data_IF_425169710049
#
_entry.id   IF_425169710049
#
_cell.length_a   1.000
_cell.length_b   1.000
_cell.length_c   1.000
_cell.angle_alpha   90.00
_cell.angle_beta   90.00
_cell.angle_gamma   90.00
#
_symmetry.space_group_name_H-M   'P 1'
#
loop_
_entity.id
_entity.type
_entity.pdbx_description
1 polymer ?
#
# COMPACT_ATOMS: atom_id res chain seq x y z
N UNK A 1 -4.36 59.82 50.39
CA UNK A 1 -4.22 58.49 49.47
C UNK A 1 -3.97 59.50 47.98
N UNK A 2 -3.15 59.03 47.45
CA UNK A 2 -3.40 59.18 45.86
C UNK A 2 -3.83 58.55 44.90
N UNK A 3 -5.66 58.61 44.78
CA UNK A 3 -5.79 57.59 43.55
C UNK A 3 -5.07 57.31 42.35
N UNK A 4 -4.68 56.16 42.26
CA UNK A 4 -3.94 55.73 40.56
C UNK A 4 -4.83 54.77 39.91
N UNK A 5 -5.37 55.77 39.26
CA UNK A 5 -6.17 55.15 37.88
C UNK A 5 -5.29 53.97 36.97
N UNK A 6 -5.76 52.81 37.23
CA UNK A 6 -5.16 51.91 36.08
C UNK A 6 -6.14 51.48 35.46
N UNK A 7 -6.01 51.75 33.47
CA UNK A 7 -6.81 50.89 32.97
C UNK A 7 -5.85 49.78 32.20
N UNK A 8 -6.55 48.63 32.81
CA UNK A 8 -6.64 47.05 32.63
C UNK A 8 -7.21 46.83 31.43
N UNK A 9 -6.57 45.41 30.42
CA UNK A 9 -7.28 44.95 29.60
C UNK A 9 -6.68 43.90 28.86
N UNK A 10 -7.46 43.08 28.03
CA UNK A 10 -6.40 42.03 27.17
C UNK A 10 -6.86 42.38 25.70
N UNK A 11 -5.09 42.23 25.23
CA UNK A 11 -5.05 42.00 23.86
C UNK A 11 -5.12 40.73 22.80
N UNK A 12 -5.42 40.05 21.88
CA UNK A 12 -4.62 38.83 21.24
C UNK A 12 -3.52 39.74 20.59
N UNK A 13 -1.95 39.09 20.48
CA UNK A 13 -1.49 39.07 19.34
C UNK A 13 -0.96 38.22 18.37
N UNK A 14 -0.78 38.54 17.44
CA UNK A 14 -0.30 37.54 16.50
C UNK A 14 1.06 37.14 16.37
N UNK A 15 1.91 36.77 16.46
CA UNK A 15 3.24 36.05 16.03
C UNK A 15 3.38 35.30 15.21
N UNK A 16 4.26 35.78 13.76
CA UNK A 16 4.40 34.87 12.90
C UNK A 16 5.78 33.69 13.27
N UNK A 17 5.97 32.35 13.54
CA UNK A 17 6.74 31.55 14.10
C UNK A 17 7.13 30.56 12.72
N UNK A 18 7.06 31.03 11.82
CA UNK A 18 7.37 30.27 10.73
C UNK A 18 6.76 31.01 9.62
N UNK A 19 7.83 30.38 7.85
CA UNK A 19 6.99 30.43 6.98
C UNK A 19 7.60 29.41 6.23
N UNK A 20 7.08 28.89 5.01
CA UNK A 20 7.39 27.87 3.38
C UNK A 20 7.03 28.27 2.66
N UNK A 21 6.62 27.13 2.12
CA UNK A 21 5.28 26.21 1.48
C UNK A 21 4.90 25.21 1.97
N UNK A 22 3.33 24.90 1.06
CA UNK A 22 2.81 24.07 1.41
C UNK A 22 2.00 23.38 0.70
N UNK A 23 1.20 22.55 0.33
CA UNK A 23 -0.19 22.21 -0.45
C UNK A 23 -1.45 22.57 0.10
N UNK A 24 -1.83 23.76 -0.67
CA UNK A 24 -3.02 24.51 -0.07
C UNK A 24 -4.09 23.58 -0.32
N UNK A 25 -4.78 23.02 0.25
CA UNK A 25 -6.22 22.21 0.21
C UNK A 25 -7.10 23.24 -0.83
N UNK A 26 -7.36 24.56 -0.39
CA UNK A 26 -8.30 25.47 -1.65
C UNK A 26 -7.68 26.08 -2.60
N UNK A 27 -6.27 25.65 -3.25
CA UNK A 27 -5.54 25.95 -4.47
C UNK A 27 -5.22 24.61 -5.01
N UNK A 28 -5.35 23.45 -4.52
CA UNK A 28 -4.90 22.25 -5.18
C UNK A 28 -3.31 22.42 -5.50
N UNK A 29 -2.60 23.32 -5.04
CA UNK A 29 -0.92 23.46 -5.60
C UNK A 29 -0.03 23.94 -4.57
N UNK A 30 0.93 23.89 -4.63
CA UNK A 30 2.44 24.66 -3.39
C UNK A 30 1.92 26.04 -3.65
N UNK A 31 1.82 26.29 -2.40
CA UNK A 31 1.53 27.70 -1.95
C UNK A 31 2.73 28.30 -1.04
N UNK A 32 3.21 29.55 -1.23
CA UNK A 32 3.61 30.14 0.35
C UNK A 32 2.93 30.55 1.49
N UNK A 33 3.14 30.08 2.75
CA UNK A 33 2.42 30.11 3.69
C UNK A 33 3.09 30.78 4.74
N UNK A 34 2.30 31.66 6.08
CA UNK A 34 2.46 31.95 7.47
C UNK A 34 2.26 31.51 8.21
N UNK A 35 3.08 30.72 9.42
CA UNK A 35 2.23 30.27 10.53
C UNK A 35 2.67 31.00 11.56
N UNK A 36 1.07 31.26 12.04
CA UNK A 36 0.92 32.17 12.97
C UNK A 36 0.23 31.69 14.52
N UNK A 37 1.33 32.09 15.55
CA UNK A 37 0.71 31.66 17.16
C UNK A 37 0.36 32.66 17.13
N UNK A 38 -1.20 32.77 17.84
CA UNK A 38 -1.82 33.52 18.58
C UNK A 38 -1.96 33.56 20.26
N UNK A 39 -1.77 34.88 20.72
CA UNK A 39 -1.06 34.93 22.14
C UNK A 39 -2.14 35.85 23.19
N UNK A 40 -3.00 35.57 24.27
CA UNK A 40 -3.50 36.64 24.98
C UNK A 40 -2.70 37.22 25.85
N UNK A 41 -2.27 38.76 26.11
CA UNK A 41 -1.98 39.59 26.48
C UNK A 41 -2.68 40.19 27.41
N UNK A 42 -2.12 40.38 28.50
CA UNK A 42 -2.98 41.23 29.78
C UNK A 42 -2.40 43.31 29.38
N UNK A 43 -3.32 43.81 29.00
CA UNK A 43 -2.78 45.19 29.35
C UNK A 43 -3.03 46.14 30.25
N UNK A 44 -1.87 46.81 30.30
CA UNK A 44 -1.92 48.17 31.03
C UNK A 44 -2.26 49.91 30.57
N UNK A 45 -2.62 50.52 30.34
CA UNK A 45 -2.87 51.61 29.84
C UNK A 45 -2.80 51.34 27.75
N UNK A 46 -3.31 50.16 27.73
CA UNK A 46 -3.57 49.74 26.38
C UNK A 46 -2.19 49.25 25.77
N UNK A 47 -0.76 49.16 26.70
CA UNK A 47 0.49 48.53 26.38
C UNK A 47 0.57 47.04 27.08
N UNK A 48 0.48 45.90 26.17
CA UNK A 48 1.23 44.60 26.40
C UNK A 48 1.75 44.50 27.61
N UNK A 49 1.76 43.98 29.01
CA UNK A 49 2.89 44.17 30.06
C UNK A 49 3.22 42.62 30.20
N UNK A 50 2.02 41.49 29.70
CA UNK A 50 2.68 40.12 30.23
C UNK A 50 1.07 39.05 29.23
N UNK A 51 2.22 37.66 28.85
CA UNK A 51 1.63 36.80 28.08
C UNK A 51 0.38 36.42 29.12
N UNK A 52 -0.82 36.16 29.43
CA UNK A 52 -1.94 35.25 30.02
C UNK A 52 -1.95 34.02 29.21
N UNK A 53 -2.17 33.90 28.14
CA UNK A 53 -2.39 32.46 27.82
C UNK A 53 -1.82 31.97 26.18
N UNK A 54 -1.63 31.04 25.79
CA UNK A 54 -1.72 30.88 23.92
C UNK A 54 -2.86 30.20 23.91
N UNK A 55 -3.74 30.83 22.78
CA UNK A 55 -4.51 30.39 21.87
C UNK A 55 -4.90 29.71 20.68
N UNK A 56 -3.59 29.07 20.39
CA UNK A 56 -3.67 28.21 19.22
C UNK A 56 -2.32 28.89 18.33
N UNK A 57 -2.69 27.77 17.34
CA UNK A 57 -1.55 28.45 16.13
C UNK A 57 -2.15 27.49 14.96
N UNK A 58 -2.38 28.47 13.89
CA UNK A 58 -2.88 28.25 12.53
C UNK A 58 -1.64 28.77 11.27
N UNK A 59 -1.86 28.38 10.15
CA UNK A 59 -0.71 28.45 8.73
C UNK A 59 -2.16 29.11 7.92
N UNK A 60 -1.74 30.32 7.37
CA UNK A 60 -2.60 30.86 6.24
C UNK A 60 -1.74 30.99 5.05
N UNK A 61 -1.99 30.09 4.27
CA UNK A 61 -1.97 30.29 2.57
C UNK A 61 -1.92 32.03 2.36
N UNK A 62 -0.41 32.53 1.65
CA UNK A 62 -0.12 33.38 1.63
C UNK A 62 -0.82 34.26 -0.21
N UNK A 63 -1.28 33.08 -0.72
CA UNK A 63 -1.96 33.28 -2.10
C UNK A 63 -3.42 33.69 -1.84
N UNK A 64 -4.50 32.50 -1.27
CA UNK A 64 -5.84 32.67 -1.36
C UNK A 64 -6.29 33.29 0.15
N UNK A 65 -5.52 33.14 0.87
CA UNK A 65 -6.07 33.92 2.51
C UNK A 65 -6.50 33.01 3.80
N UNK A 66 -6.59 31.66 2.75
CA UNK A 66 -7.23 30.72 3.97
C UNK A 66 -6.66 30.36 4.60
N UNK A 67 -7.25 29.97 6.04
CA UNK A 67 -6.51 29.32 7.40
C UNK A 67 -6.47 27.96 7.93
N UNK A 68 -5.73 27.25 8.25
CA UNK A 68 -5.43 26.14 8.62
C UNK A 68 -5.01 25.45 10.29
N UNK A 69 -5.26 24.59 10.36
CA UNK A 69 -4.49 24.01 11.36
C UNK A 69 -2.79 23.75 10.94
N UNK A 70 -1.67 23.55 12.22
CA UNK A 70 -0.50 23.49 11.64
C UNK A 70 -0.41 22.11 11.11
N UNK A 71 -1.49 21.05 11.16
CA UNK A 71 -1.18 19.81 10.57
C UNK A 71 -1.53 19.77 9.09
N UNK A 72 -1.51 20.76 8.33
CA UNK A 72 -1.90 20.82 6.95
C UNK A 72 -0.44 20.77 6.52
N UNK A 73 0.63 21.43 6.77
CA UNK A 73 2.07 21.56 6.52
C UNK A 73 2.24 20.24 6.40
N UNK A 74 1.56 19.13 6.68
CA UNK A 74 1.52 17.31 6.60
C UNK A 74 1.09 16.84 5.35
N UNK A 75 0.26 18.01 4.79
CA UNK A 75 -0.46 17.61 4.06
C UNK A 75 -0.22 16.92 2.37
N UNK A 76 -0.01 16.00 2.00
CA UNK A 76 0.76 15.58 0.97
C UNK A 76 -0.58 15.11 -0.14
N UNK A 77 0.07 15.87 -1.69
CA UNK A 77 -1.20 15.56 -2.61
C UNK A 77 -1.40 13.91 -3.08
N UNK A 78 -2.45 13.70 -3.83
CA UNK A 78 -2.58 12.35 -4.47
C UNK A 78 -0.89 12.25 -5.24
N UNK A 79 -0.50 13.28 -6.43
CA UNK A 79 0.93 13.19 -7.36
C UNK A 79 2.05 13.11 -6.30
N UNK A 80 2.03 14.30 -5.14
CA UNK A 80 3.43 13.72 -4.31
C UNK A 80 3.42 11.99 -3.82
N UNK A 81 1.84 11.21 -3.45
CA UNK A 81 2.33 10.17 -2.62
C UNK A 81 2.28 9.25 -3.61
N UNK A 82 2.01 9.74 -5.27
CA UNK A 82 2.48 8.36 -6.40
C UNK A 82 3.44 8.84 -6.43
N UNK A 83 4.10 9.80 -6.46
CA UNK A 83 5.33 10.16 -6.89
C UNK A 83 6.71 9.47 -5.56
N UNK A 84 6.41 9.81 -4.46
CA UNK A 84 6.59 9.14 -3.10
C UNK A 84 7.01 7.35 -3.32
N UNK A 85 5.15 7.32 -3.87
CA UNK A 85 5.65 5.53 -4.25
C UNK A 85 6.23 4.99 -5.38
N UNK A 86 6.44 5.67 -6.45
CA UNK A 86 7.53 5.09 -7.58
C UNK A 86 9.34 5.38 -7.05
N UNK A 87 9.32 6.45 -6.08
CA UNK A 87 10.43 6.41 -5.72
C UNK A 87 11.23 5.27 -4.36
N UNK A 88 10.01 4.78 -3.93
CA UNK A 88 10.29 3.98 -3.14
C UNK A 88 9.93 2.36 -4.36
N UNK A 89 9.37 2.10 -4.68
CA UNK A 89 9.60 0.96 -5.53
C UNK A 89 10.58 1.04 -6.22
N UNK A 90 11.57 1.83 -6.87
CA UNK A 90 12.31 1.92 -7.38
C UNK A 90 13.72 1.29 -6.63
N UNK A 91 13.91 2.35 -5.61
CA UNK A 91 14.71 2.03 -4.42
C UNK A 91 14.55 0.72 -4.25
N UNK A 92 13.53 0.12 -3.67
CA UNK A 92 13.46 -0.85 -3.12
C UNK A 92 14.12 -2.37 -4.07
N UNK A 93 13.72 -2.01 -4.92
CA UNK A 93 14.05 -2.55 -6.77
C UNK A 93 15.81 -2.80 -6.77
N UNK A 94 16.23 -1.90 -6.57
CA UNK A 94 17.43 -1.69 -6.94
C UNK A 94 18.52 -2.19 -5.66
N UNK A 95 17.73 -2.00 -4.59
CA UNK A 95 18.47 -3.14 -2.90
C UNK A 95 18.29 -4.19 -3.14
N UNK A 96 17.34 -5.23 -3.84
CA UNK A 96 16.93 -6.30 -3.77
C UNK A 96 18.09 -6.72 -4.78
N UNK A 97 17.69 -6.11 -6.05
CA UNK A 97 18.64 -6.84 -7.00
C UNK A 97 20.21 -6.68 -7.17
N UNK A 98 20.21 -5.62 -5.89
CA UNK A 98 21.88 -5.58 -5.65
C UNK A 98 22.59 -6.59 -4.01
N UNK A 99 21.47 -6.89 -3.88
CA UNK A 99 21.64 -7.37 -2.58
C UNK A 99 23.12 -8.68 -2.78
N UNK A 100 23.07 -9.57 -3.18
CA UNK A 100 24.04 -10.73 -3.54
C UNK A 100 25.42 -9.86 -4.36
N UNK A 101 25.19 -9.42 -5.08
CA UNK A 101 26.58 -8.23 -5.70
C UNK A 101 26.39 -8.43 -7.39
N UNK A 102 25.48 -9.27 -7.91
CA UNK A 102 25.37 -9.41 -9.42
C UNK A 102 24.00 -9.52 -10.04
N UNK A 103 23.74 -8.73 -10.97
CA UNK A 103 22.17 -8.45 -11.79
C UNK A 103 22.33 -8.84 -12.90
N UNK A 104 21.68 -9.99 -12.71
CA UNK A 104 21.18 -10.59 -14.25
C UNK A 104 20.41 -10.01 -15.46
N UNK A 105 20.24 -10.45 -16.56
CA UNK A 105 19.36 -9.55 -17.72
C UNK A 105 18.22 -9.15 -17.39
N UNK A 106 17.42 -10.51 -16.64
CA UNK A 106 15.81 -11.11 -16.43
C UNK A 106 15.80 -9.98 -15.32
N UNK A 107 16.77 -9.84 -14.29
CA UNK A 107 16.25 -9.02 -12.79
C UNK A 107 16.65 -7.62 -12.92
N UNK A 108 17.29 -6.85 -14.62
CA UNK A 108 17.34 -5.75 -15.53
C UNK A 108 15.93 -5.51 -15.53
N UNK A 109 15.54 -6.17 -16.56
CA UNK A 109 14.33 -6.12 -17.42
C UNK A 109 12.88 -6.08 -16.17
N UNK A 110 13.05 -6.67 -15.07
CA UNK A 110 12.03 -6.84 -13.91
C UNK A 110 11.71 -5.90 -13.71
N UNK A 111 13.08 -4.81 -12.84
CA UNK A 111 13.23 -3.66 -12.53
C UNK A 111 12.39 -2.87 -13.16
N UNK A 112 12.75 -2.40 -14.91
CA UNK A 112 12.25 -1.81 -15.56
C UNK A 112 11.19 -2.01 -15.58
N UNK A 113 10.33 -3.04 -16.25
CA UNK A 113 9.00 -3.49 -16.23
C UNK A 113 7.93 -2.86 -14.82
N UNK A 114 8.40 -3.14 -13.86
CA UNK A 114 8.12 -3.07 -12.08
C UNK A 114 7.80 -1.13 -12.16
N UNK A 115 9.30 -0.92 -12.29
CA UNK A 115 9.26 0.28 -12.39
C UNK A 115 8.45 1.30 -13.13
N UNK A 116 8.10 1.22 -14.31
CA UNK A 116 7.24 1.37 -15.24
C UNK A 116 5.93 1.64 -15.05
N UNK A 117 5.40 0.76 -14.38
CA UNK A 117 3.97 0.17 -13.67
C UNK A 117 3.91 1.31 -12.73
N UNK A 118 4.84 2.20 -12.43
CA UNK A 118 4.51 3.61 -11.33
C UNK A 118 4.95 4.67 -11.95
N UNK A 119 5.73 4.66 -12.94
CA UNK A 119 6.37 6.17 -13.16
C UNK A 119 4.94 6.71 -14.37
N UNK A 120 4.89 7.88 -14.16
CA UNK A 120 3.78 8.78 -15.18
C UNK A 120 5.00 9.72 -15.81
N UNK A 121 4.92 9.64 -16.76
CA UNK A 121 4.87 9.14 -17.99
C UNK A 121 5.92 7.74 -17.75
N UNK A 122 5.58 6.26 -18.01
CA UNK A 122 6.66 5.41 -18.29
C UNK A 122 8.12 5.90 -19.28
N UNK A 123 9.35 5.08 -18.90
CA UNK A 123 10.39 6.24 -19.49
C UNK A 123 11.73 5.07 -18.77
N UNK A 124 11.81 4.60 -17.96
CA UNK A 124 13.14 3.92 -17.19
C UNK A 124 13.42 3.03 -18.45
N UNK A 125 14.66 2.98 -19.53
CA UNK A 125 14.97 2.47 -20.28
C UNK A 125 16.47 1.66 -19.60
N UNK A 126 16.95 0.89 -20.16
CA UNK A 126 18.14 -0.21 -19.68
C UNK A 126 19.17 0.52 -19.81
N UNK A 127 19.65 1.71 -20.21
CA UNK A 127 20.54 2.57 -20.09
C UNK A 127 20.54 3.48 -18.81
N UNK A 128 19.36 4.05 -18.51
CA UNK A 128 18.84 4.69 -17.26
C UNK A 128 18.86 3.77 -16.18
N UNK A 129 18.85 2.69 -16.22
CA UNK A 129 19.01 1.58 -15.23
C UNK A 129 20.37 1.40 -14.83
N UNK A 130 21.14 1.02 -15.81
CA UNK A 130 22.44 0.62 -16.07
C UNK A 130 23.34 1.82 -15.60
N UNK A 131 22.83 3.34 -15.40
CA UNK A 131 23.69 4.45 -14.54
C UNK A 131 23.43 4.28 -13.55
N UNK A 132 22.33 4.19 -12.86
CA UNK A 132 21.68 3.86 -11.55
C UNK A 132 22.34 3.20 -10.64
N UNK A 133 22.55 1.90 -11.49
CA UNK A 133 23.30 0.60 -10.81
C UNK A 133 24.38 0.66 -11.00
N UNK A 134 25.15 1.26 -11.74
CA UNK A 134 26.69 1.42 -11.77
C UNK A 134 27.18 2.50 -10.27
N UNK A 135 26.36 3.79 -10.67
CA UNK A 135 26.41 4.36 -9.30
C UNK A 135 26.55 3.79 -7.82
N UNK A 136 24.99 3.06 -7.82
CA UNK A 136 24.70 2.19 -6.49
C UNK A 136 25.55 1.19 -6.06
N UNK A 137 25.98 0.41 -7.27
CA UNK A 137 27.41 -0.86 -6.42
C UNK A 137 28.55 -0.24 -5.97
N UNK A 138 29.04 1.22 -6.47
CA UNK A 138 30.03 1.97 -5.67
C UNK A 138 29.75 2.35 -4.33
N UNK A 139 28.59 2.27 -3.71
CA UNK A 139 28.18 2.29 -2.09
C UNK A 139 27.93 1.59 -1.88
N UNK A 140 28.17 1.68 -0.15
CA UNK A 140 27.72 0.59 0.95
C UNK A 140 26.62 0.07 0.58
N UNK A 141 26.17 -0.81 1.10
CA UNK A 141 25.02 -1.35 1.14
C UNK A 141 24.39 -0.99 2.07
N UNK A 142 24.88 -0.32 3.77
CA UNK A 142 24.49 0.22 5.00
C UNK A 142 23.97 1.67 4.22
N UNK A 143 24.39 2.43 3.08
CA UNK A 143 24.24 3.78 2.17
C UNK A 143 22.77 3.20 1.63
N UNK A 144 22.62 2.11 1.08
CA UNK A 144 21.25 1.80 0.66
C UNK A 144 20.37 1.84 0.82
N UNK A 145 20.68 0.83 2.06
CA UNK A 145 19.34 0.53 3.12
C UNK A 145 18.66 1.76 3.61
N UNK A 146 19.96 3.19 4.13
CA UNK A 146 19.37 3.68 4.78
C UNK A 146 18.58 4.84 4.00
N UNK A 147 19.06 4.68 2.38
CA UNK A 147 18.00 5.24 1.41
C UNK A 147 16.82 4.65 1.17
N UNK A 148 16.49 3.28 1.14
CA UNK A 148 15.60 3.13 0.97
C UNK A 148 14.81 3.08 1.96
N UNK A 149 15.33 2.78 3.37
CA UNK A 149 14.34 3.29 4.51
C UNK A 149 13.80 4.47 5.04
N UNK A 150 14.30 5.37 4.29
CA UNK A 150 13.70 6.48 4.25
C UNK A 150 12.48 6.84 3.56
N UNK A 151 12.91 6.13 1.99
CA UNK A 151 11.27 6.19 1.13
C UNK A 151 10.57 5.27 1.53
N UNK A 152 11.04 4.42 2.22
CA UNK A 152 9.77 3.45 2.81
C UNK A 152 8.84 4.45 3.99
N UNK A 153 9.67 5.32 4.64
CA UNK A 153 8.70 6.13 6.21
C UNK A 153 8.21 7.03 5.11
N UNK A 154 8.45 7.34 4.26
CA UNK A 154 7.92 8.36 3.68
C UNK A 154 6.48 8.01 3.45
N UNK A 155 6.32 6.52 2.98
CA UNK A 155 5.10 5.92 2.43
C UNK A 155 4.62 4.74 3.75
N UNK A 156 5.30 4.89 4.90
CA UNK A 156 4.72 4.03 5.72
C UNK A 156 3.67 4.36 6.26
N UNK A 157 2.88 5.65 6.94
CA UNK A 157 2.01 6.13 6.79
C UNK A 157 0.46 5.89 5.63
N UNK A 158 0.93 6.19 4.27
CA UNK A 158 0.08 6.40 3.49
C UNK A 158 -0.34 4.82 2.81
N UNK A 159 0.64 4.04 3.10
CA UNK A 159 0.18 2.53 3.01
C UNK A 159 -0.70 1.88 3.75
N UNK A 160 -1.90 1.23 3.36
CA UNK A 160 -2.46 0.67 4.02
C UNK A 160 -2.36 -1.12 4.43
N UNK A 161 -2.50 -1.92 5.39
CA UNK A 161 -1.67 -3.01 5.06
C UNK A 161 -1.60 -3.94 4.12
N UNK A 162 -2.27 -3.74 3.04
CA UNK A 162 -2.69 -4.27 1.82
C UNK A 162 -1.93 -4.12 0.81
N UNK A 163 -1.47 -2.50 0.86
CA UNK A 163 -0.88 -2.17 0.05
C UNK A 163 0.95 -2.81 0.76
N UNK A 164 0.96 -2.75 2.19
CA UNK A 164 2.34 -2.95 2.40
C UNK A 164 2.63 -4.44 1.59
N UNK A 165 1.81 -5.41 1.53
CA UNK A 165 1.85 -6.91 1.40
C UNK A 165 2.21 -6.84 0.23
N UNK A 166 1.54 -6.24 -1.26
CA UNK A 166 1.54 -6.00 -2.37
C UNK A 166 3.11 -5.52 -2.20
N UNK A 167 3.61 -4.91 -2.16
CA UNK A 167 5.17 -4.07 -1.68
C UNK A 167 6.16 -5.08 -1.61
N UNK A 168 5.82 -6.10 -0.53
CA UNK A 168 6.89 -7.15 -0.52
C UNK A 168 6.16 -8.07 -1.28
N UNK A 169 5.40 -8.34 -1.64
CA UNK A 169 5.56 -9.35 -3.01
C UNK A 169 5.89 -8.57 -4.22
N UNK A 170 5.94 -7.60 -4.31
CA UNK A 170 6.99 -6.75 -5.54
C UNK A 170 8.17 -7.00 -5.10
N UNK A 171 8.38 -6.85 -4.51
CA UNK A 171 9.91 -7.11 -3.80
C UNK A 171 10.34 -8.97 -4.30
N UNK A 172 9.56 -9.32 -3.70
CA UNK A 172 10.09 -11.10 -4.48
C UNK A 172 9.88 -11.40 -5.66
N UNK A 173 9.10 -10.79 -6.10
CA UNK A 173 8.60 -11.07 -7.68
C UNK A 173 10.14 -10.83 -8.54
N UNK A 174 10.36 -9.39 -8.22
CA UNK A 174 11.33 -8.76 -8.65
C UNK A 174 12.87 -9.43 -8.29
N UNK A 175 13.19 -10.51 -6.80
CA UNK A 175 14.03 -11.44 -7.09
C UNK A 175 14.17 -12.75 -7.73
N UNK A 176 12.38 -13.11 -7.90
CA UNK A 176 12.65 -14.35 -8.38
C UNK A 176 12.27 -14.64 -9.84
N UNK A 177 12.94 -13.28 -10.49
CA UNK A 177 12.65 -13.24 -11.86
C UNK A 177 13.98 -13.87 -12.90
N UNK A 178 14.92 -14.33 -12.49
CA UNK A 178 15.33 -15.46 -12.99
C UNK A 178 15.23 -16.42 -12.64
N UNK A 179 14.44 -16.73 -11.78
CA UNK A 179 13.96 -18.25 -11.34
C UNK A 179 14.78 -18.64 -9.57
N UNK A 180 15.54 -17.92 -9.32
CA UNK A 180 15.96 -18.11 -8.02
C UNK A 180 15.88 -17.06 -6.94
N UNK A 181 16.16 -17.23 -5.61
CA UNK A 181 16.13 -16.17 -4.67
C UNK A 181 17.00 -16.24 -3.80
N UNK A 182 17.94 -15.48 -3.63
CA UNK A 182 19.40 -15.77 -3.04
C UNK A 182 18.80 -15.62 -1.97
N UNK A 183 19.59 -16.25 -0.60
CA UNK A 183 19.64 -15.72 0.75
C UNK A 183 19.89 -14.19 1.25
N UNK A 184 20.60 -13.49 0.21
CA UNK A 184 20.92 -12.13 0.53
C UNK A 184 19.44 -11.36 -0.19
N UNK A 185 18.68 -11.41 -0.83
CA UNK A 185 18.17 -10.93 -1.45
C UNK A 185 16.61 -11.45 -0.43
N UNK A 186 16.40 -12.75 0.43
CA UNK A 186 15.54 -12.92 0.72
C UNK A 186 15.91 -11.93 2.56
N UNK A 187 16.96 -11.87 2.22
CA UNK A 187 17.37 -11.22 3.95
C UNK A 187 16.26 -9.79 3.28
N UNK A 188 16.90 -8.99 2.65
CA UNK A 188 16.35 -7.57 2.09
C UNK A 188 14.53 -7.59 1.92
N UNK A 189 14.34 -8.62 1.52
CA UNK A 189 12.88 -8.28 1.72
C UNK A 189 12.64 -8.45 2.95
N UNK A 190 12.55 -9.45 3.69
CA UNK A 190 12.17 -9.73 4.92
C UNK A 190 12.70 -8.23 5.89
N UNK A 191 13.55 -7.76 6.12
CA UNK A 191 14.08 -6.49 6.50
C UNK A 191 13.40 -4.94 5.97
N UNK A 192 12.59 -5.13 4.53
CA UNK A 192 12.15 -4.76 3.83
C UNK A 192 10.34 -4.74 4.41
N UNK A 193 9.99 -5.84 4.63
CA UNK A 193 8.96 -6.14 5.52
C UNK A 193 8.77 -5.65 6.92
N UNK A 194 9.86 -5.93 7.89
CA UNK A 194 9.56 -5.08 8.76
C UNK A 194 9.90 -3.60 8.85
N UNK A 195 9.96 -2.83 7.71
CA UNK A 195 10.22 -1.51 7.88
C UNK A 195 8.95 -1.31 7.46
N UNK A 196 8.03 -1.97 6.60
CA UNK A 196 6.03 -1.63 6.53
C UNK A 196 5.84 -2.05 7.82
N UNK A 197 6.39 -2.45 8.92
CA UNK A 197 5.59 -2.70 10.40
C UNK A 197 4.97 -4.17 10.58
N UNK A 198 5.53 -4.91 9.19
CA UNK A 198 5.61 -6.36 9.87
C UNK A 198 6.27 -6.79 11.25
N UNK A 199 6.08 -7.46 11.97
CA UNK A 199 6.60 -7.90 13.06
C UNK A 199 7.37 -9.25 12.78
N UNK A 200 8.51 -9.88 12.95
CA UNK A 200 9.80 -10.52 12.55
C UNK A 200 8.98 -11.92 11.99
N UNK A 201 8.04 -12.57 12.53
CA UNK A 201 7.15 -13.59 12.45
C UNK A 201 6.40 -13.37 11.34
N UNK A 202 5.70 -12.51 10.98
CA UNK A 202 4.72 -12.23 10.42
C UNK A 202 5.67 -11.75 8.51
N UNK A 203 6.48 -10.86 9.01
CA UNK A 203 7.70 -10.57 7.44
C UNK A 203 8.49 -11.93 7.18
N UNK A 204 8.71 -12.93 7.96
CA UNK A 204 8.71 -14.23 7.40
C UNK A 204 8.07 -15.47 6.65
N UNK A 205 7.19 -14.86 7.66
CA UNK A 205 5.56 -15.94 6.99
C UNK A 205 5.22 -15.81 5.91
N UNK A 206 4.89 -14.07 5.31
CA UNK A 206 4.76 -13.81 4.12
C UNK A 206 5.90 -13.92 2.99
N UNK A 207 7.45 -14.11 3.15
CA UNK A 207 7.48 -14.04 2.07
C UNK A 207 8.26 -16.11 2.32
N UNK A 208 8.32 -16.52 3.28
CA UNK A 208 7.82 -18.12 2.89
C UNK A 208 6.26 -18.67 2.14
N UNK A 209 5.11 -18.12 2.56
CA UNK A 209 4.40 -18.31 1.67
C UNK A 209 4.26 -17.88 0.12
N UNK A 210 5.21 -16.47 -0.40
CA UNK A 210 5.37 -16.44 -1.46
C UNK A 210 6.21 -17.07 -2.13
N UNK A 211 7.43 -17.72 -1.44
CA UNK A 211 7.89 -19.02 -1.86
C UNK A 211 7.34 -20.34 -2.44
N UNK A 212 5.95 -20.74 -1.37
CA UNK A 212 5.61 -21.53 -1.90
C UNK A 212 4.82 -20.90 -3.02
N UNK A 213 3.99 -19.88 -3.55
CA UNK A 213 2.83 -19.43 -4.26
C UNK A 213 4.32 -19.57 -5.65
N UNK A 214 5.64 -19.28 -5.78
CA UNK A 214 6.35 -19.28 -6.73
C UNK A 214 7.02 -20.66 -7.41
N UNK A 215 6.91 -21.80 -6.32
CA UNK A 215 7.72 -23.13 -6.44
C UNK A 215 6.69 -23.77 -7.36
N UNK A 216 4.86 -23.40 -7.00
CA UNK A 216 4.27 -23.91 -7.67
C UNK A 216 3.73 -25.65 -7.27
N UNK A 217 3.97 -25.22 -6.30
CA UNK A 217 3.27 -27.03 -5.43
C UNK A 217 1.86 -26.27 -4.94
N UNK A 218 1.26 -25.73 -4.88
CA UNK A 218 -0.73 -25.64 -4.56
C UNK A 218 -1.20 -24.82 -5.29
N UNK A 219 -2.08 -25.11 -6.41
CA UNK A 219 -3.01 -23.76 -6.84
C UNK A 219 -4.16 -24.20 -6.54
N UNK A 220 -5.15 -23.48 -5.92
CA UNK A 220 -6.91 -23.69 -6.02
C UNK A 220 -7.27 -24.04 -7.24
N UNK A 221 -7.56 -24.98 -7.52
CA UNK A 221 -8.31 -25.31 -9.10
C UNK A 221 -9.68 -25.74 -8.64
N UNK A 222 -10.68 -25.74 -9.42
CA UNK A 222 -11.76 -26.45 -9.96
C UNK A 222 -11.68 -27.89 -10.38
N UNK A 223 -11.94 -28.90 -10.21
CA UNK A 223 -11.41 -30.34 -10.47
C UNK A 223 -12.70 -31.57 -10.38
N UNK A 224 -12.69 -32.35 -11.83
CA UNK A 224 -13.89 -33.52 -11.54
C UNK A 224 -13.84 -33.84 -10.32
N UNK A 225 -13.06 -33.93 -8.96
CA UNK A 225 -12.61 -34.54 -8.43
C UNK A 225 -13.67 -33.77 -7.05
N UNK A 226 -13.82 -32.39 -7.15
CA UNK A 226 -13.98 -31.24 -6.30
C UNK A 226 -15.78 -31.32 -6.37
N UNK A 227 -16.15 -31.33 -7.78
CA UNK A 227 -17.29 -31.22 -8.00
C UNK A 227 -18.22 -32.17 -7.90
N UNK A 228 -17.48 -33.65 -7.93
CA UNK A 228 -17.99 -35.27 -7.21
C UNK A 228 -18.51 -34.23 -6.03
N UNK A 229 -17.52 -33.95 -5.26
CA UNK A 229 -17.69 -34.01 -4.17
C UNK A 229 -18.46 -32.76 -3.63
N UNK A 230 -18.51 -31.61 -4.29
CA UNK A 230 -19.52 -30.76 -4.04
C UNK A 230 -20.92 -31.30 -4.17
N UNK A 231 -21.07 -32.29 -5.36
CA UNK A 231 -22.66 -32.91 -5.72
C UNK A 231 -23.44 -33.67 -3.95
N UNK A 232 -21.88 -34.70 -3.63
CA UNK A 232 -22.39 -35.41 -2.82
C UNK A 232 -22.45 -34.49 -1.52
N UNK A 233 -22.15 -33.24 -1.19
CA UNK A 233 -22.40 -32.35 -0.14
C UNK A 233 -23.57 -32.16 0.40
N UNK A 234 -23.66 -31.62 1.67
CA UNK A 234 -24.40 -31.33 2.24
C UNK A 234 -25.28 -29.85 1.95
N UNK A 235 -24.44 -28.70 1.63
CA UNK A 235 -24.36 -27.79 0.91
C UNK A 235 -25.39 -27.79 -0.73
N UNK A 236 -24.87 -29.13 -1.48
CA UNK A 236 -25.40 -28.81 -2.35
C UNK A 236 -27.28 -29.70 -2.83
N UNK A 237 -27.03 -30.16 -1.73
CA UNK A 237 -28.39 -31.06 -1.80
C UNK A 237 -29.38 -30.35 -0.88
N UNK A 238 -28.80 -29.76 0.25
CA UNK A 238 -29.76 -28.52 0.96
C UNK A 238 -30.53 -27.32 -0.21
N UNK A 239 -29.55 -26.73 -1.25
CA UNK A 239 -29.80 -26.05 -2.35
C UNK A 239 -30.59 -26.41 -3.25
N UNK A 240 -30.31 -27.48 -3.68
CA UNK A 240 -30.37 -28.28 -5.03
C UNK A 240 -32.01 -28.99 -5.30
N UNK A 241 -31.95 -29.22 -3.66
CA UNK A 241 -33.81 -29.10 -3.10
C UNK A 241 -34.90 -28.77 -3.45
N UNK A 242 -34.14 -27.30 -3.98
CA UNK A 242 -35.55 -26.19 -4.24
C UNK A 242 -35.79 -26.57 -5.65
N UNK A 243 -35.22 -27.17 -6.67
CA UNK A 243 -35.45 -26.76 -7.80
C UNK A 243 -35.97 -28.36 -8.43
N UNK A 244 -37.42 -28.22 -9.33
CA UNK A 244 -38.19 -29.13 -9.61
C UNK A 244 -37.23 -30.47 -10.70
N UNK A 245 -37.60 -31.57 -10.25
CA UNK A 245 -36.76 -32.74 -11.30
C UNK A 245 -36.41 -32.36 -12.54
N UNK A 246 -37.54 -31.34 -13.37
CA UNK A 246 -37.25 -31.21 -14.75
C UNK A 246 -36.20 -29.95 -14.96
N UNK A 247 -35.47 -29.43 -13.74
CA UNK A 247 -34.63 -28.21 -13.64
C UNK A 247 -33.16 -28.86 -12.96
N UNK A 248 -33.54 -30.11 -12.79
CA UNK A 248 -32.26 -30.10 -11.77
C UNK A 248 -31.00 -29.79 -12.67
N UNK A 249 -29.48 -29.40 -12.33
CA UNK A 249 -28.65 -29.38 -12.81
C UNK A 249 -27.68 -29.93 -11.81
N UNK A 250 -26.16 -30.01 -12.81
CA UNK A 250 -25.08 -30.71 -11.12
C UNK A 250 -23.70 -29.90 -11.27
N UNK A 251 -23.20 -29.72 -10.44
CA UNK A 251 -21.92 -28.99 -10.24
C UNK A 251 -21.12 -28.73 -11.64
N UNK A 252 -21.11 -29.97 -12.52
CA UNK A 252 -20.39 -30.53 -13.43
C UNK A 252 -20.68 -29.69 -14.74
N UNK A 253 -22.19 -29.43 -14.58
CA UNK A 253 -23.26 -28.33 -15.48
C UNK A 253 -22.68 -26.82 -15.22
N UNK A 254 -22.49 -26.42 -13.94
CA UNK A 254 -22.33 -24.99 -13.59
C UNK A 254 -20.73 -24.65 -14.20
N UNK A 255 -19.61 -25.38 -13.48
CA UNK A 255 -18.50 -25.36 -13.52
C UNK A 255 -17.49 -25.67 -14.24
N UNK A 256 -18.08 -27.25 -14.74
CA UNK A 256 -17.38 -27.90 -15.59
C UNK A 256 -16.91 -27.43 -16.70
N UNK A 257 -15.78 -28.28 -17.68
CA UNK A 257 -15.24 -27.77 -19.12
C UNK A 257 -16.12 -27.01 -19.92
N UNK A 258 -17.88 -27.58 -20.10
CA UNK A 258 -18.79 -27.32 -20.73
C UNK A 258 -19.73 -26.01 -19.86
N UNK A 259 -19.34 -26.15 -18.84
CA UNK A 259 -20.26 -25.04 -17.56
C UNK A 259 -20.97 -23.90 -18.23
N UNK A 260 -22.11 -23.54 -17.45
CA UNK A 260 -22.47 -21.98 -17.23
C UNK A 260 -21.35 -21.09 -17.52
N UNK A 261 -20.26 -21.06 -16.22
CA UNK A 261 -19.63 -19.77 -15.33
C UNK A 261 -18.55 -19.67 -15.99
N UNK A 262 -17.54 -20.82 -16.73
CA UNK A 262 -16.28 -20.65 -17.95
C UNK A 262 -15.19 -20.64 -16.93
N UNK A 263 -15.35 -21.23 -15.43
CA UNK A 263 -14.42 -20.67 -14.26
C UNK A 263 -13.18 -22.16 -14.41
N UNK A 264 -13.84 -22.95 -15.52
CA UNK A 264 -12.90 -24.87 -15.73
C UNK A 264 -11.36 -24.26 -16.62
N UNK A 265 -10.50 -24.28 -15.65
CA UNK A 265 -9.04 -23.83 -16.11
C UNK A 265 -8.54 -22.73 -15.61
N UNK A 266 -9.28 -22.38 -14.71
CA UNK A 266 -8.59 -21.03 -14.36
C UNK A 266 -8.50 -21.85 -13.03
N UNK A 267 -6.87 -21.42 -12.38
CA UNK A 267 -5.77 -21.07 -11.14
C UNK A 267 -6.01 -20.37 -10.16
N UNK A 268 -6.18 -20.23 -8.64
CA UNK A 268 -6.11 -19.22 -7.91
C UNK A 268 -5.08 -19.16 -6.57
N UNK A 269 -3.93 -18.42 -6.61
CA UNK A 269 -2.98 -18.55 -5.78
C UNK A 269 -3.48 -18.83 -3.71
N UNK A 270 -5.16 -18.67 -4.09
CA UNK A 270 -4.91 -18.62 -2.35
C UNK A 270 -6.95 -18.41 -2.46
N UNK A 271 -7.06 -19.50 -1.02
CA UNK A 271 -8.78 -19.46 -1.24
C UNK A 271 -9.39 -18.29 -1.63
N UNK A 272 -9.13 -16.96 -0.51
CA UNK A 272 -9.56 -15.98 -1.07
C UNK A 272 -9.65 -15.40 -2.26
N UNK A 273 -8.74 -15.44 -3.09
CA UNK A 273 -8.86 -15.21 -4.21
C UNK A 273 -9.77 -16.10 -5.09
N UNK A 274 -9.83 -17.26 -5.23
CA UNK A 274 -10.72 -17.99 -5.95
C UNK A 274 -12.60 -17.83 -5.06
N UNK A 275 -12.39 -17.63 -3.88
CA UNK A 275 -13.59 -16.96 -3.39
C UNK A 275 -14.29 -15.52 -4.03
N UNK A 276 -13.36 -14.64 -4.14
CA UNK A 276 -13.28 -13.08 -4.37
C UNK A 276 -14.38 -13.29 -6.04
N UNK A 277 -13.57 -14.43 -7.02
CA UNK A 277 -13.99 -14.73 -7.99
C UNK A 277 -15.26 -15.01 -8.28
N UNK A 278 -15.51 -16.17 -7.27
CA UNK A 278 -16.67 -17.00 -7.42
C UNK A 278 -17.86 -16.15 -7.24
N UNK A 279 -17.60 -15.25 -6.09
CA UNK A 279 -18.94 -14.26 -5.70
C UNK A 279 -18.68 -13.10 -6.27
N UNK A 280 -17.77 -12.49 -7.48
CA UNK A 280 -17.97 -11.79 -8.11
C UNK A 280 -19.30 -11.74 -9.62
N UNK A 281 -19.60 -13.20 -9.71
CA UNK A 281 -20.54 -12.73 -10.70
C UNK A 281 -22.00 -13.67 -10.23
N UNK A 282 -22.20 -13.01 -9.23
CA UNK A 282 -23.81 -13.32 -8.70
C UNK A 282 -24.49 -12.57 -9.74
N UNK A 283 -24.99 -12.81 -10.78
CA UNK A 283 -26.21 -13.07 -11.73
C UNK A 283 -27.06 -14.15 -11.55
N UNK A 284 -26.80 -14.72 -10.82
CA UNK A 284 -27.74 -16.20 -11.17
C UNK A 284 -27.62 -16.97 -10.16
N UNK A 285 -28.19 -16.52 -8.47
CA UNK A 285 -28.96 -17.76 -7.87
C UNK A 285 -28.05 -19.15 -7.00
N UNK A 286 -26.47 -19.22 -7.15
CA UNK A 286 -25.62 -20.22 -6.15
C UNK A 286 -25.44 -19.13 -5.00
N UNK A 287 -25.95 -19.90 -3.54
CA UNK A 287 -25.55 -19.70 -2.52
C UNK A 287 -24.29 -19.72 -1.93
N UNK A 288 -23.86 -18.50 -0.82
CA UNK A 288 -22.84 -18.55 -0.41
C UNK A 288 -22.24 -19.81 0.35
N UNK A 289 -22.67 -20.82 0.96
CA UNK A 289 -22.73 -21.89 1.32
C UNK A 289 -21.68 -22.74 0.17
N UNK A 290 -22.75 -23.03 -0.90
CA UNK A 290 -22.21 -24.02 -1.98
C UNK A 290 -20.67 -23.16 -2.88
N UNK A 291 -20.84 -22.13 -2.43
CA UNK A 291 -19.22 -21.53 -3.04
C UNK A 291 -18.09 -21.43 -2.00
N UNK A 292 -18.69 -21.70 -1.08
CA UNK A 292 -17.70 -21.67 0.10
C UNK A 292 -17.11 -23.00 0.35
N UNK A 293 -18.10 -24.20 0.58
CA UNK A 293 -17.93 -25.54 0.75
C UNK A 293 -16.90 -26.14 -0.95
N UNK A 294 -17.69 -25.03 -2.40
CA UNK A 294 -16.76 -25.26 -3.54
C UNK A 294 -15.41 -25.05 -3.44
N UNK A 295 -14.90 -23.99 -2.86
CA UNK A 295 -13.38 -23.22 -2.56
C UNK A 295 -13.20 -24.42 -1.62
N UNK A 296 -13.27 -25.15 -0.61
CA UNK A 296 -12.64 -25.57 0.30
C UNK A 296 -12.65 -27.05 -0.31
N UNK A 297 -13.32 -27.54 -0.94
CA UNK A 297 -13.22 -29.05 -2.04
C UNK A 297 -12.07 -28.94 -2.84
N UNK A 298 -12.11 -27.83 -3.16
CA UNK A 298 -10.99 -27.20 -4.54
C UNK A 298 -9.62 -27.07 -4.09
N UNK A 299 -9.36 -27.50 -2.72
CA UNK A 299 -8.37 -26.92 -1.62
C UNK A 299 -7.16 -28.04 -2.73
N UNK A 300 -5.75 -27.65 -2.66
CA UNK A 300 -4.67 -28.04 -2.98
C UNK A 300 -4.34 -29.76 -2.09
N UNK A 301 -4.30 -30.88 -2.97
CA UNK A 301 -4.20 -31.71 -2.13
C UNK A 301 -2.97 -32.19 -1.60
#
# INVERSE_FOLDING_TARGET
VEAVLLIAGTKVEENSVGSGTFNCPAEGSKQPYHHVRLEKKATAFFVPVATMSELGEYVECQSCGATYEPAVLEYQTQEDLDTALAVAVLRLALEVVLADGRVTDDERQAVIDTANLYLDPPGLTLSGLSEMLATLQVQSAKTRSKSTASALAELGSALNMEGRRIFVRTAYCLAAADGEVADSEREVIVKTARRLGFSKNEAGGLVAALEVEAAGEVVWQITHESLADLEDSLAWADWAIKFSDSLKFTPEEIYGPGGKIGYWGLTWPTAEAMTSTLYNNMGGGVPAAVIDELVRLSAPK
#
